data_IF_824517433443
#
_entry.id   IF_824517433443
#
_cell.length_a   1.000
_cell.length_b   1.000
_cell.length_c   1.000
_cell.angle_alpha   90.00
_cell.angle_beta   90.00
_cell.angle_gamma   90.00
#
_symmetry.space_group_name_H-M   'P 1'
#
loop_
_entity.id
_entity.type
_entity.pdbx_description
1 polymer ?
#
# COMPACT_ATOMS: atom_id res chain seq x y z
N UNK A 1 -41.60 13.19 8.82
CA UNK A 1 -42.12 12.27 7.89
C UNK A 1 -42.11 10.33 8.35
N UNK A 2 -41.54 9.97 8.58
CA UNK A 2 -40.90 9.08 9.52
C UNK A 2 -42.67 8.76 10.54
N UNK A 3 -42.38 9.75 11.73
CA UNK A 3 -43.51 9.65 12.52
C UNK A 3 -44.69 9.45 11.97
N UNK A 4 -45.04 10.33 10.88
CA UNK A 4 -46.25 10.15 10.25
C UNK A 4 -46.38 8.39 9.79
N UNK A 5 -45.77 8.33 9.17
CA UNK A 5 -45.54 6.48 8.76
C UNK A 5 -46.06 5.63 9.58
N UNK A 6 -44.90 5.55 11.21
CA UNK A 6 -45.38 4.70 12.31
C UNK A 6 -46.55 5.15 12.79
N UNK A 7 -47.25 6.07 12.96
CA UNK A 7 -48.53 6.23 13.36
C UNK A 7 -49.85 5.92 12.48
N UNK A 8 -49.70 5.90 11.38
CA UNK A 8 -50.64 5.30 10.20
C UNK A 8 -50.18 3.65 10.61
N UNK A 9 -49.28 3.10 10.39
CA UNK A 9 -48.59 1.77 10.55
C UNK A 9 -49.39 1.07 11.99
N UNK A 10 -49.66 2.45 12.72
CA UNK A 10 -50.19 1.36 14.18
C UNK A 10 -51.29 1.59 14.04
N UNK A 11 -52.27 2.18 13.43
CA UNK A 11 -53.25 2.26 13.37
C UNK A 11 -53.89 1.42 11.54
N UNK A 12 -53.12 0.59 11.35
CA UNK A 12 -53.25 -0.40 10.18
C UNK A 12 -53.95 0.47 9.27
N UNK A 13 -53.83 1.70 8.74
CA UNK A 13 -54.12 2.24 7.79
C UNK A 13 -53.23 2.45 6.97
N UNK A 14 -53.41 0.94 5.95
CA UNK A 14 -52.47 0.88 4.41
C UNK A 14 -52.44 2.13 3.69
N UNK A 15 -53.94 3.18 3.64
CA UNK A 15 -53.82 4.23 2.33
C UNK A 15 -52.56 5.40 2.85
N UNK A 16 -52.50 5.46 4.56
CA UNK A 16 -51.82 6.44 4.72
C UNK A 16 -50.50 5.98 5.18
N UNK A 17 -50.22 4.82 5.19
CA UNK A 17 -49.04 4.13 5.40
C UNK A 17 -48.18 3.86 3.80
N UNK A 18 -49.25 3.74 2.66
CA UNK A 18 -48.56 3.83 1.30
C UNK A 18 -48.21 5.21 0.63
N UNK A 19 -49.09 6.49 1.53
CA UNK A 19 -48.80 7.65 0.98
C UNK A 19 -47.35 8.21 1.62
N UNK A 20 -47.20 7.98 3.13
CA UNK A 20 -45.87 8.05 3.95
C UNK A 20 -44.76 7.38 3.16
N UNK A 21 -44.88 6.29 2.41
CA UNK A 21 -43.54 5.79 1.71
C UNK A 21 -43.25 6.19 0.65
N UNK A 22 -44.41 7.45 0.33
CA UNK A 22 -43.89 8.21 -1.42
C UNK A 22 -43.71 9.50 -0.78
N UNK A 23 -43.97 9.69 0.37
CA UNK A 23 -43.51 10.90 0.90
C UNK A 23 -41.99 10.45 1.25
N UNK A 24 -41.82 9.62 1.65
CA UNK A 24 -40.37 9.75 2.65
C UNK A 24 -39.70 9.04 1.26
N UNK A 25 -39.94 8.51 0.09
CA UNK A 25 -39.15 7.80 -1.24
C UNK A 25 -38.94 9.54 -2.05
N UNK A 26 -40.05 10.34 -1.87
CA UNK A 26 -39.77 11.88 -2.26
C UNK A 26 -38.12 12.54 -1.87
N UNK A 27 -38.55 12.49 -0.60
CA UNK A 27 -37.65 13.18 0.30
C UNK A 27 -36.11 12.67 0.35
N UNK A 28 -36.09 11.70 0.44
CA UNK A 28 -34.54 10.85 0.04
C UNK A 28 -33.96 11.08 -1.31
N UNK A 29 -35.09 10.86 -2.24
CA UNK A 29 -34.58 11.62 -3.68
C UNK A 29 -34.02 13.21 -3.90
N UNK A 30 -34.71 14.18 -3.02
CA UNK A 30 -34.89 15.19 -3.53
C UNK A 30 -33.31 15.42 -2.42
N UNK A 31 -33.02 14.88 -1.03
CA UNK A 31 -31.95 15.20 -0.37
C UNK A 31 -31.01 14.61 -0.95
N UNK A 32 -30.43 13.54 -1.50
CA UNK A 32 -29.79 12.93 -2.32
C UNK A 32 -29.14 13.51 -3.65
N UNK A 33 -30.23 14.30 -4.20
CA UNK A 33 -30.03 15.22 -5.01
C UNK A 33 -28.83 16.52 -4.54
N UNK A 34 -29.81 16.91 -3.49
CA UNK A 34 -28.87 17.91 -2.71
C UNK A 34 -27.58 17.61 -2.56
N UNK A 35 -27.26 16.87 -1.68
CA UNK A 35 -26.29 16.06 -1.08
C UNK A 35 -24.81 15.57 -2.56
N UNK A 36 -25.36 15.22 -3.63
CA UNK A 36 -24.76 14.68 -4.53
C UNK A 36 -24.33 16.19 -5.20
N UNK A 37 -25.25 17.08 -5.73
CA UNK A 37 -24.48 18.09 -5.84
C UNK A 37 -22.92 19.10 -5.41
N UNK A 38 -23.73 18.83 -4.01
CA UNK A 38 -22.90 19.85 -3.03
C UNK A 38 -21.42 19.62 -2.52
N UNK A 39 -21.68 18.18 -2.57
CA UNK A 39 -20.37 17.35 -2.07
C UNK A 39 -19.68 16.07 -2.80
N UNK A 40 -20.54 15.87 -4.05
CA UNK A 40 -19.65 14.66 -5.10
C UNK A 40 -18.89 15.78 -6.19
N UNK A 41 -17.60 16.16 -6.03
CA UNK A 41 -16.85 17.01 -7.14
C UNK A 41 -15.88 16.13 -7.49
N UNK A 42 -16.05 16.27 -8.51
CA UNK A 42 -15.09 15.37 -9.81
C UNK A 42 -13.46 16.14 -9.37
N UNK A 43 -13.04 15.07 -8.54
CA UNK A 43 -11.50 15.28 -9.28
C UNK A 43 -10.89 16.47 -7.33
N UNK A 44 -11.90 16.41 -6.44
CA UNK A 44 -11.95 17.12 -5.51
C UNK A 44 -12.44 16.28 -4.29
N UNK A 45 -13.60 15.68 -4.28
CA UNK A 45 -14.11 14.46 -3.47
C UNK A 45 -13.46 12.94 -3.93
N UNK A 46 -14.06 12.13 -3.02
CA UNK A 46 -14.48 10.95 -3.62
C UNK A 46 -15.60 11.04 -4.35
N UNK A 47 -15.96 9.71 -4.97
CA UNK A 47 -16.81 9.79 -6.37
C UNK A 47 -18.30 9.46 -5.58
N UNK A 48 -18.63 9.25 -4.43
CA UNK A 48 -19.79 9.11 -4.06
C UNK A 48 -19.77 10.25 -2.48
N UNK A 49 -20.69 10.38 -1.74
CA UNK A 49 -21.20 10.34 -0.29
C UNK A 49 -22.03 9.63 0.02
N UNK A 50 -22.08 10.17 1.29
CA UNK A 50 -22.59 9.27 1.97
C UNK A 50 -23.96 9.79 2.72
N UNK A 51 -25.27 9.46 2.89
CA UNK A 51 -26.32 9.59 3.43
C UNK A 51 -26.73 9.03 5.07
N UNK A 52 -26.54 9.29 5.97
CA UNK A 52 -26.86 8.79 6.95
C UNK A 52 -27.96 8.79 7.55
N UNK A 53 -28.49 7.73 8.08
CA UNK A 53 -29.48 7.53 8.86
C UNK A 53 -29.54 7.34 9.77
N UNK A 54 -29.98 8.15 11.32
CA UNK A 54 -29.84 8.31 12.32
C UNK A 54 -30.60 6.92 12.96
N UNK A 55 -31.77 6.31 12.36
CA UNK A 55 -32.75 5.17 13.04
C UNK A 55 -32.62 4.22 12.11
N UNK A 56 -31.76 3.21 12.73
CA UNK A 56 -31.76 2.09 11.73
C UNK A 56 -33.24 1.49 11.27
N UNK A 57 -34.68 1.38 12.45
CA UNK A 57 -35.72 1.00 11.78
C UNK A 57 -35.87 2.06 10.27
N UNK A 58 -35.84 3.17 10.52
CA UNK A 58 -35.74 3.93 9.42
C UNK A 58 -35.00 3.53 8.52
N UNK A 59 -33.95 3.19 8.31
CA UNK A 59 -32.74 2.35 7.28
C UNK A 59 -33.64 1.06 6.83
N UNK A 60 -34.37 0.35 7.58
CA UNK A 60 -34.84 -0.90 6.98
C UNK A 60 -36.09 -0.79 6.37
N UNK A 61 -36.78 0.66 6.84
CA UNK A 61 -37.90 0.87 6.11
C UNK A 61 -37.25 1.41 4.48
N UNK A 62 -35.97 2.05 4.28
CA UNK A 62 -35.45 2.47 3.41
C UNK A 62 -35.14 1.26 2.24
N UNK A 63 -34.63 0.04 3.10
CA UNK A 63 -33.81 -1.06 2.53
C UNK A 63 -35.18 -1.47 1.69
N UNK A 64 -36.51 -1.79 2.58
CA UNK A 64 -37.98 -2.08 1.88
C UNK A 64 -38.41 -1.86 0.94
N UNK A 65 -38.22 -0.49 0.54
CA UNK A 65 -38.47 0.54 -0.13
C UNK A 65 -37.80 0.77 -1.80
N UNK A 66 -36.89 -0.63 -1.65
CA UNK A 66 -36.00 -0.66 -2.73
C UNK A 66 -35.14 0.23 -3.43
N UNK A 67 -35.02 1.64 -2.74
CA UNK A 67 -34.98 2.81 -3.24
C UNK A 67 -33.23 2.89 -3.47
N UNK A 68 -32.31 2.12 -2.32
CA UNK A 68 -31.14 2.85 -2.25
C UNK A 68 -30.31 2.49 -3.35
N UNK A 69 -30.20 1.36 -4.35
CA UNK A 69 -29.66 1.15 -5.18
C UNK A 69 -30.06 2.44 -6.74
N UNK A 70 -31.16 2.65 -6.78
CA UNK A 70 -30.90 3.79 -7.61
C UNK A 70 -31.03 4.82 -7.63
N UNK A 71 -30.65 5.50 -6.10
CA UNK A 71 -29.92 6.32 -6.00
C UNK A 71 -28.69 6.22 -5.38
N UNK A 72 -27.83 5.39 -5.14
CA UNK A 72 -26.79 5.05 -5.38
C UNK A 72 -25.98 5.35 -7.26
N UNK A 73 -26.96 4.66 -8.13
CA UNK A 73 -26.71 4.67 -9.37
C UNK A 73 -26.82 6.26 -10.02
N UNK A 74 -28.05 6.74 -9.74
CA UNK A 74 -28.27 8.00 -10.00
C UNK A 74 -27.69 9.66 -9.74
N UNK A 75 -27.29 9.44 -8.42
CA UNK A 75 -26.94 10.62 -8.17
C UNK A 75 -25.77 10.03 -6.53
N UNK A 76 -25.11 8.90 -7.00
CA UNK A 76 -23.72 8.34 -6.13
C UNK A 76 -23.59 8.69 -4.92
N UNK A 77 -25.15 8.41 -3.96
CA UNK A 77 -25.11 8.53 -2.86
C UNK A 77 -25.13 7.46 -2.04
N UNK A 78 -24.31 6.79 -1.30
CA UNK A 78 -24.88 5.40 -0.08
C UNK A 78 -25.46 5.78 0.74
N UNK A 79 -26.78 5.02 0.71
CA UNK A 79 -27.47 5.29 2.19
C UNK A 79 -27.25 3.90 3.19
N UNK A 80 -26.81 4.57 3.98
CA UNK A 80 -25.89 4.04 5.50
C UNK A 80 -27.12 4.44 6.90
N UNK A 81 -27.35 3.20 7.33
CA UNK A 81 -28.22 3.05 8.39
C UNK A 81 -26.90 3.27 10.00
N UNK A 82 -27.32 3.39 11.52
CA UNK A 82 -26.42 3.09 12.19
C UNK A 82 -25.36 2.03 12.70
N UNK A 83 -25.91 0.54 12.24
CA UNK A 83 -24.97 -0.62 11.87
C UNK A 83 -24.42 -0.38 10.55
N UNK A 84 -24.64 -0.26 9.63
CA UNK A 84 -24.20 -0.51 8.46
C UNK A 84 -23.14 0.49 8.76
N UNK A 85 -23.14 1.69 9.13
CA UNK A 85 -22.16 3.17 8.80
C UNK A 85 -20.94 2.45 9.73
N UNK A 86 -21.17 1.87 10.68
CA UNK A 86 -20.14 1.36 11.51
C UNK A 86 -19.33 0.05 10.77
N UNK A 87 -19.61 -1.04 10.60
CA UNK A 87 -19.33 -1.63 9.46
C UNK A 87 -18.28 -1.35 8.42
N UNK A 88 -18.76 -0.24 7.69
CA UNK A 88 -18.43 0.39 6.69
C UNK A 88 -16.96 1.18 6.88
N UNK A 89 -16.98 2.23 8.03
CA UNK A 89 -15.75 2.82 9.10
C UNK A 89 -14.65 1.94 8.87
N UNK A 90 -15.39 0.50 9.63
CA UNK A 90 -13.87 -0.52 10.26
C UNK A 90 -13.51 -0.93 8.65
N UNK A 91 -14.48 -1.28 7.27
CA UNK A 91 -13.59 -1.70 6.49
C UNK A 91 -12.89 -0.60 5.49
N UNK A 92 -13.14 0.57 5.80
CA UNK A 92 -12.51 1.30 5.31
C UNK A 92 -11.25 2.01 6.34
N UNK A 93 -10.99 1.58 7.34
CA UNK A 93 -9.85 1.31 8.47
C UNK A 93 -9.42 0.22 8.10
N UNK A 94 -9.30 -1.09 7.76
CA UNK A 94 -8.75 -2.12 6.97
C UNK A 94 -8.03 -1.42 5.66
N UNK A 95 -9.06 -1.66 4.76
CA UNK A 95 -8.63 -1.07 3.44
C UNK A 95 -6.96 0.04 3.23
N UNK A 96 -6.91 1.29 4.27
CA UNK A 96 -6.36 1.75 4.13
C UNK A 96 -4.77 1.44 5.16
N UNK A 97 -5.22 0.50 6.11
CA UNK A 97 -3.83 -0.19 6.35
C UNK A 97 -3.58 -1.10 5.79
N UNK A 98 -4.05 -1.75 4.98
CA UNK A 98 -3.95 -2.64 4.18
C UNK A 98 -2.96 -2.01 2.53
N UNK A 99 -3.85 -0.72 2.29
CA UNK A 99 -2.74 0.34 1.39
C UNK A 99 -1.33 0.39 1.63
N UNK A 100 -1.02 1.04 3.04
CA UNK A 100 0.21 1.37 3.94
C UNK A 100 0.93 0.37 3.85
N UNK A 101 0.68 -0.76 3.98
CA UNK A 101 1.49 -2.16 4.20
C UNK A 101 2.40 -2.27 2.63
N UNK A 102 0.95 -2.79 1.44
CA UNK A 102 1.77 -2.35 0.31
C UNK A 102 2.74 -1.40 -0.07
N UNK A 103 2.56 -0.22 0.37
CA UNK A 103 3.12 0.91 -0.20
C UNK A 103 4.74 0.15 0.54
N UNK A 104 5.12 0.71 1.93
CA UNK A 104 6.18 -0.26 2.63
C UNK A 104 6.86 -1.38 2.12
N UNK A 105 6.05 -2.55 2.03
CA UNK A 105 6.98 -3.52 1.39
C UNK A 105 7.41 -3.33 0.11
N UNK A 106 6.93 -2.41 -1.10
CA UNK A 106 7.05 -1.80 -2.20
C UNK A 106 8.41 -1.14 -2.59
N UNK A 107 8.90 -0.42 -1.03
CA UNK A 107 9.61 0.74 -0.39
C UNK A 107 10.78 -0.68 0.14
N UNK A 108 10.74 -1.84 0.40
CA UNK A 108 11.66 -2.34 0.90
C UNK A 108 11.85 -3.19 0.21
N UNK A 109 11.34 -3.65 -1.07
CA UNK A 109 11.99 -4.42 -2.03
C UNK A 109 13.04 -3.58 -2.74
N UNK A 110 12.40 -2.60 -3.34
CA UNK A 110 13.31 -1.39 -3.91
C UNK A 110 14.64 -1.57 -3.31
N UNK A 111 14.74 -1.30 -2.23
CA UNK A 111 15.92 -1.21 -1.52
C UNK A 111 16.62 -2.68 -1.22
N UNK A 112 16.06 -2.83 -0.82
CA UNK A 112 16.53 -4.52 -1.01
C UNK A 112 16.99 -5.52 -2.57
N UNK A 113 16.66 -4.92 -3.39
CA UNK A 113 17.15 -4.86 -4.78
C UNK A 113 18.74 -3.76 -5.09
N UNK A 114 18.49 -2.78 -4.57
CA UNK A 114 19.97 -1.95 -4.68
C UNK A 114 21.15 -2.84 -3.78
N UNK A 115 20.64 -3.24 -2.67
CA UNK A 115 21.38 -3.80 -1.68
C UNK A 115 22.43 -5.28 -2.42
N UNK A 116 21.22 -6.01 -2.71
CA UNK A 116 21.98 -6.84 -3.68
C UNK A 116 22.77 -6.65 -5.02
N UNK A 117 22.39 -5.85 -6.00
CA UNK A 117 23.49 -5.39 -6.58
C UNK A 117 25.02 -4.64 -5.85
N UNK A 118 24.64 -4.12 -5.07
CA UNK A 118 25.92 -3.62 -4.09
C UNK A 118 26.91 -4.59 -3.44
N UNK A 119 26.34 -5.42 -2.92
CA UNK A 119 27.17 -7.03 -2.51
C UNK A 119 27.43 -7.98 -3.75
N UNK A 120 26.97 -7.73 -4.85
CA UNK A 120 27.48 -8.38 -5.95
C UNK A 120 28.94 -7.79 -6.62
N UNK A 121 28.47 -6.38 -6.28
CA UNK A 121 29.65 -5.54 -6.40
C UNK A 121 31.46 -5.76 -6.10
N UNK A 122 30.74 -5.86 -4.18
CA UNK A 122 31.47 -5.81 -4.09
C UNK A 122 32.23 -7.27 -3.47
N UNK A 123 31.12 -8.46 -3.70
CA UNK A 123 31.83 -9.40 -3.95
C UNK A 123 32.83 -10.01 -5.04
N UNK A 124 32.61 -9.22 -6.44
CA UNK A 124 33.83 -9.23 -7.56
C UNK A 124 34.66 -8.64 -7.22
N UNK A 125 34.83 -7.52 -6.57
CA UNK A 125 35.66 -6.90 -5.99
C UNK A 125 36.97 -7.57 -5.25
N UNK A 126 35.68 -7.79 -4.42
CA UNK A 126 36.90 -9.43 -3.05
C UNK A 126 37.97 -10.02 -3.97
N UNK A 127 37.19 -11.08 -4.84
CA UNK A 127 37.76 -11.70 -5.91
C UNK A 127 38.55 -11.16 -6.67
N UNK A 128 38.61 -9.83 -7.24
CA UNK A 128 39.77 -9.28 -8.24
C UNK A 128 41.20 -9.14 -7.08
N UNK A 129 40.88 -8.42 -6.00
CA UNK A 129 41.62 -8.11 -4.70
C UNK A 129 42.62 -10.06 -4.42
N UNK A 130 41.74 -10.77 -4.61
CA UNK A 130 42.75 -11.98 -4.13
C UNK A 130 43.03 -12.41 -5.01
N UNK A 131 42.90 -12.02 -6.40
CA UNK A 131 43.78 -12.55 -7.29
C UNK A 131 44.98 -11.79 -7.55
N UNK A 132 44.93 -10.75 -7.27
CA UNK A 132 45.99 -9.74 -7.41
C UNK A 132 46.91 -10.30 -5.95
N UNK A 133 46.22 -10.33 -4.71
CA UNK A 133 47.25 -11.05 -4.05
C UNK A 133 48.18 -12.03 -4.29
N UNK A 134 47.12 -12.84 -4.77
CA UNK A 134 48.42 -14.67 -5.41
C UNK A 134 49.05 -14.24 -6.64
N UNK A 135 48.76 -13.40 -7.62
CA UNK A 135 49.86 -13.08 -8.62
C UNK A 135 50.91 -12.06 -7.42
N UNK A 136 50.53 -10.95 -6.18
CA UNK A 136 51.70 -10.64 -5.78
C UNK A 136 52.47 -11.30 -4.90
N UNK A 137 52.06 -12.63 -4.37
CA UNK A 137 52.79 -13.76 -3.80
C UNK A 137 53.95 -14.43 -5.10
N UNK A 138 53.50 -14.67 -5.94
CA UNK A 138 54.38 -15.44 -7.04
C UNK A 138 55.63 -14.61 -7.08
N UNK A 139 54.96 -13.12 -7.03
CA UNK A 139 56.38 -12.21 -7.62
C UNK A 139 57.46 -12.32 -6.45
N UNK A 140 56.84 -12.13 -5.51
CA UNK A 140 57.92 -12.20 -4.10
C UNK A 140 58.59 -13.73 -4.35
N UNK A 141 58.15 -14.91 -4.16
CA UNK A 141 58.67 -16.22 -4.33
C UNK A 141 59.87 -15.60 -5.48
N UNK A 142 59.55 -15.14 -6.75
CA UNK A 142 60.38 -15.07 -7.79
C UNK A 142 61.62 -14.13 -7.53
N UNK A 143 61.28 -13.10 -6.69
CA UNK A 143 62.66 -12.15 -6.69
C UNK A 143 63.19 -12.71 -5.23
N UNK A 144 62.68 -13.37 -4.34
CA UNK A 144 63.52 -14.01 -3.54
C UNK A 144 64.62 -15.23 -4.00
N UNK A 145 64.20 -16.03 -4.71
CA UNK A 145 65.14 -16.69 -5.86
C UNK A 145 65.76 -16.72 -6.61
N UNK A 146 65.88 -15.39 -6.90
CA UNK A 146 66.79 -14.31 -7.46
C UNK A 146 67.80 -13.62 -6.64
N UNK A 147 66.99 -13.50 -5.56
CA UNK A 147 67.92 -12.74 -4.37
C UNK A 147 69.46 -13.96 -4.03
N UNK A 148 68.76 -14.96 -3.48
CA UNK A 148 69.64 -16.29 -3.54
C UNK A 148 70.85 -16.24 -4.38
N UNK A 149 69.90 -16.82 -5.64
CA UNK A 149 71.10 -16.84 -7.08
C UNK A 149 72.11 -15.95 -6.96
N UNK A 150 72.39 -14.57 -6.69
CA UNK A 150 72.97 -13.02 -6.76
C UNK A 150 74.06 -13.60 -5.41
N UNK A 151 73.20 -13.97 -4.50
CA UNK A 151 74.04 -13.95 -3.19
C UNK A 151 74.83 -14.86 -3.23
N UNK A 152 74.76 -16.27 -3.93
CA UNK A 152 75.52 -17.30 -4.35
C UNK A 152 76.61 -17.07 -4.98
N UNK A 153 76.52 -16.00 -5.92
CA UNK A 153 77.68 -15.08 -7.23
C UNK A 153 78.27 -14.48 -6.57
N UNK A 154 78.09 -13.52 -5.37
CA UNK A 154 78.71 -12.63 -5.10
C UNK A 154 80.24 -13.06 -4.10
N UNK A 155 79.43 -14.67 -3.54
CA UNK A 155 80.17 -15.40 -2.19
C UNK A 155 81.20 -16.36 -3.44
N UNK A 156 80.76 -16.56 -4.39
CA UNK A 156 82.00 -17.29 -5.10
C UNK A 156 82.98 -16.57 -5.90
N UNK A 157 82.46 -15.09 -6.43
CA UNK A 157 83.42 -13.93 -6.57
C UNK A 157 84.30 -13.40 -5.50
N UNK A 158 84.14 -13.46 -4.08
CA UNK A 158 84.58 -13.02 -3.14
C UNK A 158 85.86 -14.06 -2.86
N UNK A 159 85.52 -15.50 -3.34
CA UNK A 159 86.50 -16.32 -2.86
C UNK A 159 87.45 -16.50 -4.15
N UNK A 160 87.56 -16.17 -5.54
CA UNK A 160 87.87 -15.71 -5.98
C UNK A 160 89.48 -15.44 -6.09
N UNK A 161 88.97 -13.84 -5.26
CA UNK A 161 89.55 -12.78 -4.70
C UNK A 161 90.63 -12.88 -3.38
N UNK A 162 90.04 -14.00 -2.73
CA UNK A 162 90.82 -14.42 -1.35
C UNK A 162 92.15 -15.42 -1.60
N UNK A 163 91.98 -16.06 -2.83
CA UNK A 163 92.91 -17.01 -3.80
C UNK A 163 94.17 -16.51 -4.86
N UNK A 164 94.50 -15.41 -4.77
CA UNK A 164 95.04 -14.37 -5.55
C UNK A 164 96.20 -13.87 -4.26
#
# INVERSE_FOLDING_TARGET
>A
LYDKYLKAAENLDKRAVDESEKEIIRHLKKESKSISSKYVLEGVTTDYAILYLPSESLFQLVMKLNIKEKILKEDRILILGPNSLAAYIISLQMGFRTLTLNKRTSEIIKEFGIFKREFERFSNSTEELRKKAVTMTKVIDEHEIREKQMSRSIERMERFQDED
#
